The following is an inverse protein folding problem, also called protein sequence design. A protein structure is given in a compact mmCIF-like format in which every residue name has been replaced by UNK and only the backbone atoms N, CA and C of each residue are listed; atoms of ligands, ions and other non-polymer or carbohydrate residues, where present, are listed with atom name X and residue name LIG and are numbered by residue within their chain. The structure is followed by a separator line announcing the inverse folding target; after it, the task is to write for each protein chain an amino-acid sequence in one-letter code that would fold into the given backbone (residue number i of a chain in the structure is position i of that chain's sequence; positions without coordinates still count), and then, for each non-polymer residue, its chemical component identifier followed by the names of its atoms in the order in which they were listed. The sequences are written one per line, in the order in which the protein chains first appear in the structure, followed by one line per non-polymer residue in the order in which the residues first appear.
data_IF_493533239709
#
_entry.id   IF_493533239709
#
_cell.length_a   1.000
_cell.length_b   1.000
_cell.length_c   1.000
_cell.angle_alpha   90.00
_cell.angle_beta   90.00
_cell.angle_gamma   90.00
#
_symmetry.space_group_name_H-M   'P 1'
#
loop_
_entity.id
_entity.type
_entity.pdbx_description
1 polymer ?
#
# COMPACT_ATOMS: atom_id res chain seq x y z
N UNK A 1 -24.86 -21.44 -51.36
CA UNK A 1 -23.67 -21.27 -52.94
C UNK A 1 -23.82 -19.60 -53.02
N UNK A 2 -22.58 -19.11 -52.44
CA UNK A 2 -22.33 -17.89 -52.91
C UNK A 2 -21.62 -17.79 -54.23
N UNK A 3 -22.07 -16.82 -55.28
CA UNK A 3 -21.53 -16.92 -56.40
C UNK A 3 -19.97 -16.85 -56.67
N UNK A 4 -19.37 -17.27 -57.10
CA UNK A 4 -17.65 -16.81 -56.80
C UNK A 4 -17.38 -15.60 -57.58
N UNK A 5 -17.12 -14.94 -56.59
CA UNK A 5 -16.27 -13.42 -57.34
C UNK A 5 -16.22 -12.99 -58.28
N UNK A 6 -15.88 -12.70 -59.93
CA UNK A 6 -15.34 -12.49 -60.95
C UNK A 6 -14.40 -11.50 -60.87
N UNK A 7 -13.40 -11.36 -61.75
CA UNK A 7 -12.42 -10.48 -61.63
C UNK A 7 -13.12 -9.03 -62.79
N UNK A 8 -14.28 -9.21 -63.28
CA UNK A 8 -14.93 -8.16 -63.61
C UNK A 8 -15.73 -7.77 -63.01
N UNK A 9 -16.43 -8.31 -62.00
CA UNK A 9 -17.49 -7.83 -61.06
C UNK A 9 -16.40 -7.09 -60.01
N UNK A 10 -15.27 -7.32 -59.45
CA UNK A 10 -14.32 -6.66 -59.23
C UNK A 10 -13.45 -5.30 -59.51
N UNK A 11 -13.28 -5.48 -60.91
CA UNK A 11 -13.28 -4.10 -61.80
C UNK A 11 -14.02 -3.44 -61.84
N UNK A 12 -15.25 -3.27 -61.91
CA UNK A 12 -16.61 -2.81 -62.34
C UNK A 12 -16.90 -1.88 -60.65
N UNK A 13 -16.52 -2.87 -59.63
CA UNK A 13 -16.80 -2.54 -58.45
C UNK A 13 -15.47 -1.49 -58.26
N UNK A 14 -13.89 -1.59 -58.58
CA UNK A 14 -13.37 -0.40 -58.72
C UNK A 14 -13.52 0.63 -59.06
N UNK A 15 -13.72 0.41 -60.28
CA UNK A 15 -14.11 1.54 -61.49
C UNK A 15 -15.18 2.30 -61.06
N UNK A 16 -16.37 1.59 -60.12
CA UNK A 16 -17.54 2.47 -59.41
C UNK A 16 -17.01 3.01 -58.70
N UNK A 17 -16.09 2.61 -57.13
CA UNK A 17 -15.55 3.51 -56.28
C UNK A 17 -14.77 4.62 -56.56
N UNK A 18 -13.90 4.21 -57.40
CA UNK A 18 -13.40 5.67 -58.35
C UNK A 18 -13.67 6.54 -58.50
N UNK A 19 -14.72 6.30 -59.22
CA UNK A 19 -16.07 7.50 -59.85
C UNK A 19 -16.60 8.18 -58.59
N UNK A 20 -16.97 7.20 -57.92
CA UNK A 20 -17.32 8.09 -56.40
C UNK A 20 -16.86 8.78 -55.83
N UNK A 21 -15.85 8.31 -55.71
CA UNK A 21 -14.67 9.01 -54.96
C UNK A 21 -14.32 11.08 -55.43
N UNK A 22 -14.70 10.82 -56.59
CA UNK A 22 -14.88 12.47 -57.15
C UNK A 22 -15.66 13.14 -57.16
N UNK A 23 -16.86 12.53 -56.68
CA UNK A 23 -18.17 13.07 -55.67
C UNK A 23 -18.10 13.47 -54.44
N UNK A 24 -16.96 12.64 -53.95
CA UNK A 24 -17.35 12.94 -52.37
C UNK A 24 -16.25 13.98 -52.02
N UNK A 25 -16.69 15.39 -50.90
CA UNK A 25 -15.80 16.34 -50.65
C UNK A 25 -14.57 15.49 -50.25
N UNK A 26 -13.16 16.19 -50.22
CA UNK A 26 -12.13 15.63 -49.53
C UNK A 26 -12.07 15.56 -48.22
N UNK A 27 -13.41 16.67 -48.00
CA UNK A 27 -13.50 16.41 -46.72
C UNK A 27 -15.05 16.06 -46.03
N UNK A 28 -14.86 15.22 -45.05
CA UNK A 28 -16.33 14.59 -44.63
C UNK A 28 -17.31 15.72 -44.39
N UNK A 29 -18.59 15.71 -44.12
CA UNK A 29 -19.50 16.43 -43.61
C UNK A 29 -19.11 17.04 -42.49
N UNK A 30 -18.94 18.18 -42.28
CA UNK A 30 -18.21 19.27 -41.54
C UNK A 30 -20.18 19.79 -40.40
N UNK A 31 -20.80 19.14 -39.72
CA UNK A 31 -21.28 19.18 -38.78
C UNK A 31 -21.60 20.69 -37.98
N UNK A 32 -20.41 20.60 -37.73
CA UNK A 32 -20.11 22.39 -37.45
C UNK A 32 -19.29 23.46 -37.57
N UNK A 33 -18.92 24.69 -38.06
CA UNK A 33 -17.44 25.37 -38.98
C UNK A 33 -17.37 26.22 -37.69
N UNK A 34 -16.37 26.03 -36.65
CA UNK A 34 -15.67 27.21 -35.89
C UNK A 34 -14.98 27.81 -36.65
N UNK A 35 -15.12 28.69 -37.56
CA UNK A 35 -14.09 29.94 -38.18
C UNK A 35 -13.48 31.14 -37.30
N UNK A 36 -13.47 30.94 -36.19
CA UNK A 36 -12.88 32.04 -35.32
C UNK A 36 -12.21 31.30 -33.98
N UNK A 37 -11.10 31.84 -34.22
CA UNK A 37 -10.46 31.43 -33.24
C UNK A 37 -10.80 32.46 -31.92
N UNK A 38 -11.23 31.93 -30.42
CA UNK A 38 -11.52 32.84 -29.58
C UNK A 38 -10.35 33.55 -29.16
N UNK A 39 -9.16 32.94 -29.40
CA UNK A 39 -8.38 34.02 -29.50
C UNK A 39 -7.39 35.02 -30.12
N UNK A 40 -8.31 35.10 -31.48
CA UNK A 40 -7.84 36.03 -32.40
C UNK A 40 -7.35 37.45 -32.01
N UNK A 41 -7.85 38.16 -30.94
CA UNK A 41 -8.01 39.31 -30.47
C UNK A 41 -6.41 39.41 -29.51
N UNK A 42 -5.97 38.48 -29.12
CA UNK A 42 -4.91 38.14 -28.31
C UNK A 42 -3.64 37.42 -28.53
N UNK A 43 -3.74 36.94 -30.39
CA UNK A 43 -2.61 36.14 -30.85
C UNK A 43 -1.20 37.05 -30.97
N UNK A 44 -1.19 38.35 -30.47
CA UNK A 44 -0.04 39.03 -30.16
C UNK A 44 0.66 38.57 -28.92
N UNK A 45 -0.06 38.19 -27.66
CA UNK A 45 0.46 37.44 -26.89
C UNK A 45 1.27 36.24 -26.94
N UNK A 46 1.61 35.35 -25.98
CA UNK A 46 2.45 34.31 -25.63
C UNK A 46 1.76 33.69 -25.89
N UNK A 47 1.39 31.89 -26.16
CA UNK A 47 -0.12 31.41 -25.95
C UNK A 47 -0.07 31.51 -24.37
N UNK A 48 0.24 31.21 -23.28
CA UNK A 48 0.05 31.12 -21.96
C UNK A 48 -0.41 32.10 -21.40
N UNK A 49 -0.15 33.39 -22.12
CA UNK A 49 -0.51 34.93 -21.47
C UNK A 49 -1.84 35.01 -22.28
N UNK A 50 -1.88 34.47 -23.91
CA UNK A 50 -3.31 34.81 -24.17
C UNK A 50 -4.46 34.16 -23.76
N UNK A 51 -4.14 32.39 -23.03
CA UNK A 51 -5.08 31.95 -22.31
C UNK A 51 -5.30 32.58 -20.78
N UNK A 52 -4.66 32.79 -20.73
CA UNK A 52 -4.50 33.68 -18.81
C UNK A 52 -5.81 34.91 -19.20
N UNK A 53 -4.96 35.90 -19.74
CA UNK A 53 -6.10 36.96 -20.52
C UNK A 53 -7.34 36.59 -21.01
N UNK A 54 -7.51 35.47 -21.87
CA UNK A 54 -8.58 35.09 -22.65
C UNK A 54 -9.87 34.47 -21.30
N UNK A 55 -9.24 34.01 -20.06
CA UNK A 55 -9.82 33.17 -19.31
C UNK A 55 -10.42 34.27 -18.06
N UNK A 56 -9.69 35.18 -17.91
CA UNK A 56 -10.23 36.55 -17.06
C UNK A 56 -10.84 37.27 -17.50
N UNK A 57 -10.96 37.41 -19.22
CA UNK A 57 -12.04 38.40 -19.91
C UNK A 57 -13.17 37.19 -20.34
N UNK A 58 -13.23 36.46 -20.75
CA UNK A 58 -14.28 35.44 -20.99
C UNK A 58 -15.09 34.48 -20.03
N UNK A 59 -14.38 34.38 -18.83
CA UNK A 59 -14.53 33.32 -17.63
C UNK A 59 -14.35 32.12 -17.63
N UNK A 60 -13.95 31.48 -19.19
CA UNK A 60 -13.80 30.01 -19.12
C UNK A 60 -12.34 29.41 -19.17
N UNK A 61 -12.26 28.05 -18.53
CA UNK A 61 -11.17 27.40 -18.60
C UNK A 61 -10.59 27.22 -19.98
N UNK A 62 -9.55 28.07 -20.06
CA UNK A 62 -8.31 27.98 -20.88
C UNK A 62 -7.72 26.56 -21.34
N UNK A 63 -7.78 25.98 -20.57
CA UNK A 63 -6.83 24.35 -20.33
C UNK A 63 -7.76 23.56 -19.38
N UNK A 64 -7.78 22.22 -19.75
CA UNK A 64 -8.52 21.43 -19.38
C UNK A 64 -7.97 20.71 -17.55
N UNK A 65 -8.74 20.04 -16.66
CA UNK A 65 -8.09 20.05 -15.43
C UNK A 65 -6.91 18.47 -15.70
N UNK A 66 -6.46 18.67 -14.37
CA UNK A 66 -4.94 17.87 -14.46
C UNK A 66 -6.15 16.10 -14.06
N UNK A 67 -6.92 16.32 -13.93
CA UNK A 67 -7.80 15.07 -14.01
C UNK A 67 -8.05 14.29 -15.50
N UNK A 68 -8.61 15.44 -16.54
CA UNK A 68 -9.01 15.43 -17.68
C UNK A 68 -7.42 14.78 -18.51
N UNK A 69 -6.14 15.58 -18.30
CA UNK A 69 -4.92 15.34 -18.95
C UNK A 69 -4.92 14.16 -18.68
N UNK A 70 -4.74 13.60 -17.16
CA UNK A 70 -4.58 11.96 -16.83
C UNK A 70 -5.24 11.23 -17.15
N UNK A 71 -6.32 11.67 -17.80
CA UNK A 71 -7.55 10.42 -18.06
C UNK A 71 -7.10 10.47 -19.81
N UNK A 72 -6.49 11.40 -20.28
CA UNK A 72 -6.27 11.30 -21.94
C UNK A 72 -4.70 10.73 -21.86
N UNK A 73 -3.71 10.58 -21.20
CA UNK A 73 -2.67 9.78 -20.60
C UNK A 73 -3.11 8.99 -20.63
N UNK A 74 -3.65 8.28 -19.55
CA UNK A 74 -4.31 6.36 -19.48
C UNK A 74 -5.16 6.09 -20.80
N UNK A 75 -5.66 6.90 -21.44
CA UNK A 75 -6.15 6.24 -22.89
C UNK A 75 -5.34 6.48 -24.26
N UNK A 76 -4.00 6.91 -24.11
CA UNK A 76 -3.11 6.95 -24.96
C UNK A 76 -3.11 7.97 -25.77
N UNK A 77 -4.31 9.00 -25.19
CA UNK A 77 -4.08 10.27 -26.02
C UNK A 77 -2.83 11.56 -26.01
N UNK A 78 -2.40 11.12 -24.63
CA UNK A 78 -1.21 11.57 -24.49
C UNK A 78 -0.31 10.48 -24.23
N UNK A 79 1.07 10.20 -25.01
CA UNK A 79 1.67 9.02 -25.02
C UNK A 79 2.86 9.50 -23.84
N UNK A 80 3.85 8.48 -23.53
CA UNK A 80 5.08 9.06 -22.71
C UNK A 80 5.99 10.15 -23.63
N UNK A 81 6.33 9.83 -24.48
CA UNK A 81 6.86 10.61 -25.22
C UNK A 81 6.43 12.46 -25.48
N UNK A 82 5.12 12.39 -25.70
CA UNK A 82 4.60 13.80 -25.75
C UNK A 82 4.94 14.53 -24.63
N UNK A 83 4.80 13.37 -23.12
CA UNK A 83 5.80 13.88 -21.68
C UNK A 83 6.77 14.43 -21.62
N UNK A 84 7.93 13.50 -22.66
CA UNK A 84 9.10 13.83 -22.48
C UNK A 84 9.46 15.27 -23.32
N UNK A 85 8.91 15.16 -24.19
CA UNK A 85 9.06 16.71 -25.19
C UNK A 85 8.79 17.33 -24.34
N UNK A 86 7.57 17.48 -23.75
CA UNK A 86 6.77 18.34 -22.49
C UNK A 86 8.24 19.05 -21.93
N UNK A 87 8.48 18.01 -20.82
CA UNK A 87 9.60 18.33 -20.09
C UNK A 87 10.85 19.24 -20.52
N UNK A 88 11.32 18.13 -21.46
CA UNK A 88 12.28 19.01 -22.36
C UNK A 88 12.22 20.12 -22.57
N UNK A 89 11.07 20.51 -23.59
CA UNK A 89 10.90 22.31 -23.73
C UNK A 89 10.87 22.97 -22.07
N UNK A 90 10.92 22.01 -20.95
CA UNK A 90 10.69 23.42 -19.85
C UNK A 90 11.73 22.55 -19.32
N UNK A 91 13.41 23.36 -19.42
CA UNK A 91 14.34 22.51 -18.36
C UNK A 91 14.11 22.42 -16.86
N UNK A 92 13.62 23.79 -16.35
CA UNK A 92 13.36 23.57 -15.24
C UNK A 92 12.86 23.34 -14.49
N UNK A 93 11.76 22.48 -15.29
CA UNK A 93 10.56 21.62 -14.34
C UNK A 93 11.25 20.03 -13.89
N UNK A 94 12.31 19.56 -15.38
CA UNK A 94 13.04 18.58 -15.55
C UNK A 94 13.93 17.70 -14.31
N UNK A 95 14.43 18.85 -13.37
CA UNK A 95 15.17 18.40 -12.07
C UNK A 95 15.64 17.33 -12.52
N UNK A 96 17.30 17.39 -12.33
CA UNK A 96 18.33 16.34 -12.61
C UNK A 96 18.69 16.38 -11.68
N UNK A 97 18.55 16.84 -10.33
CA UNK A 97 18.94 17.02 -9.35
C UNK A 97 18.42 15.44 -8.17
N UNK A 98 19.56 15.19 -7.49
CA UNK A 98 19.00 13.84 -6.88
C UNK A 98 18.86 14.05 -5.40
N UNK A 99 17.23 13.87 -5.00
CA UNK A 99 16.31 13.84 -4.34
C UNK A 99 16.99 12.76 -3.22
N UNK A 100 17.39 11.41 -3.60
CA UNK A 100 16.96 10.29 -2.72
C UNK A 100 17.91 9.19 -3.80
N UNK A 101 18.71 8.40 -2.97
CA UNK A 101 19.40 7.18 -3.19
C UNK A 101 19.07 6.28 -2.55
N UNK A 102 18.51 5.36 -3.45
CA UNK A 102 18.08 4.23 -2.96
C UNK A 102 18.63 2.49 -3.21
N UNK A 103 19.16 2.18 -2.74
CA UNK A 103 20.65 1.40 -2.97
C UNK A 103 21.67 2.10 -3.99
N UNK A 104 21.76 1.45 -5.00
CA UNK A 104 22.43 2.00 -6.51
C UNK A 104 21.75 2.80 -7.23
N UNK A 105 20.45 2.81 -7.05
CA UNK A 105 18.90 3.73 -7.53
C UNK A 105 19.24 5.22 -7.13
N UNK A 106 19.28 6.47 -8.10
CA UNK A 106 19.22 7.16 -7.93
C UNK A 106 17.92 7.94 -8.25
N UNK A 107 17.26 8.64 -7.52
CA UNK A 107 16.07 9.34 -7.32
C UNK A 107 16.04 10.60 -7.82
N UNK A 108 15.42 11.35 -8.75
CA UNK A 108 16.02 12.61 -9.63
C UNK A 108 14.04 13.55 -9.14
N UNK A 109 14.63 14.83 -8.93
CA UNK A 109 13.55 15.86 -8.34
C UNK A 109 12.37 15.60 -10.10
N UNK A 110 12.98 15.60 -11.63
CA UNK A 110 11.96 14.91 -12.20
C UNK A 110 11.30 13.96 -12.31
N UNK A 111 12.19 12.90 -11.56
CA UNK A 111 11.48 11.66 -11.59
C UNK A 111 10.30 11.73 -10.60
N UNK A 112 10.46 12.43 -9.67
CA UNK A 112 9.08 13.10 -9.10
C UNK A 112 8.02 13.48 -9.40
N UNK A 113 8.39 14.92 -9.83
CA UNK A 113 7.55 15.64 -10.76
C UNK A 113 6.91 15.48 -11.68
N UNK A 114 7.26 14.10 -12.79
CA UNK A 114 6.94 13.27 -13.90
C UNK A 114 5.71 12.52 -12.82
N UNK A 115 6.13 11.83 -11.72
CA UNK A 115 4.99 10.88 -11.22
C UNK A 115 4.11 11.31 -10.61
N UNK A 116 4.20 13.02 -10.04
CA UNK A 116 3.34 13.39 -9.50
C UNK A 116 2.05 13.87 -10.80
N UNK A 117 3.12 14.38 -11.91
CA UNK A 117 2.42 14.65 -13.03
C UNK A 117 1.10 13.91 -13.89
N UNK A 118 1.78 12.61 -13.81
CA UNK A 118 0.63 11.27 -14.07
C UNK A 118 -0.35 10.94 -13.16
N UNK A 119 0.11 10.81 -12.11
CA UNK A 119 -0.88 9.68 -11.23
C UNK A 119 -1.51 10.70 -9.87
N UNK A 120 -0.62 12.29 -9.71
CA UNK A 120 -1.66 13.32 -8.64
C UNK A 120 -1.83 12.89 -7.28
N UNK A 121 -0.16 12.49 -7.16
CA UNK A 121 0.28 12.57 -4.99
C UNK A 121 -0.38 14.09 -4.88
N UNK A 122 -1.30 14.29 -4.71
CA UNK A 122 -1.98 15.47 -3.93
C UNK A 122 -2.04 15.28 -2.25
N UNK A 123 -2.00 16.27 -1.67
CA UNK A 123 -2.29 16.11 -0.12
C UNK A 123 -4.02 16.00 -0.02
N UNK A 124 -3.78 14.94 1.08
CA UNK A 124 -5.59 14.92 1.69
C UNK A 124 -5.65 15.64 2.34
N UNK A 125 -6.81 16.81 1.57
CA UNK A 125 -7.75 17.36 2.79
C UNK A 125 -7.97 16.90 3.87
N UNK A 126 -7.58 17.39 5.39
CA UNK A 126 -8.25 16.48 6.83
C UNK A 126 -9.16 16.22 6.74
N UNK A 127 -10.54 17.21 5.92
CA UNK A 127 -12.14 16.21 6.08
C UNK A 127 -11.75 14.91 5.52
N UNK A 128 -11.44 14.83 4.63
CA UNK A 128 -11.17 13.58 3.46
C UNK A 128 -10.11 12.35 4.21
N UNK A 129 -9.13 13.03 4.87
CA UNK A 129 -8.25 11.88 5.76
C UNK A 129 -9.22 10.81 6.20
N UNK A 130 -10.48 10.37 6.61
CA UNK A 130 -11.19 9.24 7.51
C UNK A 130 -11.78 8.97 6.40
N UNK A 131 -12.18 9.09 5.32
CA UNK A 131 -12.98 8.59 4.70
C UNK A 131 -12.05 7.81 3.46
N UNK A 132 -10.82 8.59 3.01
CA UNK A 132 -9.90 7.95 2.62
C UNK A 132 -9.24 6.33 2.56
N UNK A 133 -9.02 6.57 4.10
CA UNK A 133 -8.30 5.47 4.91
C UNK A 133 -9.48 4.36 5.36
N UNK A 134 -10.68 4.92 5.58
CA UNK A 134 -11.58 4.09 5.77
C UNK A 134 -12.28 2.94 5.04
N UNK A 135 -13.21 4.02 3.99
CA UNK A 135 -13.79 3.72 3.17
C UNK A 135 -12.84 3.57 1.63
N UNK A 136 -11.95 4.26 1.17
CA UNK A 136 -11.57 3.81 0.14
C UNK A 136 -9.96 2.78 0.21
N UNK A 137 -9.69 2.43 1.44
CA UNK A 137 -8.56 1.67 2.13
C UNK A 137 -7.48 2.24 1.84
N UNK A 138 -6.75 3.54 1.54
CA UNK A 138 -5.72 3.58 1.35
C UNK A 138 -4.60 2.93 1.87
N UNK A 139 -4.56 2.60 2.99
CA UNK A 139 -3.55 2.41 4.08
C UNK A 139 -3.67 0.39 3.70
N UNK A 140 -4.37 0.07 2.85
CA UNK A 140 -4.56 -1.44 2.89
C UNK A 140 -5.25 -2.15 1.26
N UNK A 141 -5.05 -1.13 0.56
CA UNK A 141 -4.82 -1.26 -0.91
C UNK A 141 -4.17 -0.43 -1.78
N UNK A 142 -3.79 -0.87 -2.94
CA UNK A 142 -2.97 0.18 -3.79
C UNK A 142 -3.62 0.68 -4.68
N UNK A 143 -3.88 2.24 -4.73
CA UNK A 143 -4.28 3.17 -5.27
C UNK A 143 -4.07 2.35 -7.13
N UNK A 144 -5.92 2.41 -7.71
CA UNK A 144 -6.06 1.63 -8.88
C UNK A 144 -5.42 1.94 -10.32
N UNK A 145 -4.88 2.91 -10.01
CA UNK A 145 -3.24 3.33 -11.10
C UNK A 145 -2.19 3.22 -10.98
N UNK A 146 -1.60 2.91 -10.27
CA UNK A 146 -0.41 1.73 -9.68
C UNK A 146 -0.02 0.67 -10.72
N UNK A 147 0.98 1.16 -11.50
CA UNK A 147 1.36 -0.14 -12.56
C UNK A 147 1.65 -1.52 -12.13
N UNK A 148 1.37 -2.31 -12.78
CA UNK A 148 1.06 -3.80 -12.82
C UNK A 148 2.61 -4.60 -11.92
N UNK A 149 3.47 -4.09 -13.26
CA UNK A 149 4.85 -4.30 -12.81
C UNK A 149 5.71 -3.68 -11.20
N UNK A 150 4.76 -2.43 -11.14
CA UNK A 150 5.37 -1.50 -9.55
C UNK A 150 4.81 -2.46 -8.76
N UNK A 151 3.51 -2.77 -8.94
CA UNK A 151 2.49 -3.86 -7.54
C UNK A 151 3.29 -5.13 -7.46
N UNK A 152 4.23 -5.86 -8.44
CA UNK A 152 4.45 -6.76 -8.47
C UNK A 152 5.86 -6.76 -8.05
N UNK A 153 6.79 -6.06 -8.08
CA UNK A 153 8.15 -5.64 -6.87
C UNK A 153 7.78 -5.06 -5.90
N UNK A 154 6.56 -4.63 -5.14
CA UNK A 154 6.32 -4.13 -4.18
C UNK A 154 5.76 -5.56 -3.61
N UNK A 155 5.24 -6.38 -4.14
CA UNK A 155 4.49 -7.71 -3.41
C UNK A 155 5.53 -8.55 -3.32
N UNK A 156 6.70 -8.98 -4.10
CA UNK A 156 7.29 -9.53 -4.06
C UNK A 156 8.56 -9.40 -3.21
N UNK A 157 9.08 -7.54 -2.50
CA UNK A 157 9.93 -7.52 -1.88
C UNK A 157 9.10 -7.66 0.05
N UNK A 158 7.95 -7.46 -0.36
CA UNK A 158 6.98 -7.36 0.84
C UNK A 158 6.84 -9.22 1.52
N UNK A 159 6.75 -9.78 0.30
CA UNK A 159 6.81 -11.34 0.82
C UNK A 159 7.88 -12.07 1.09
N UNK A 160 9.57 -11.36 0.75
CA UNK A 160 10.88 -11.54 1.17
C UNK A 160 10.52 -10.56 2.80
N UNK A 161 10.61 -9.22 2.67
CA UNK A 161 10.51 -9.00 4.27
C UNK A 161 9.61 -9.29 5.49
N UNK A 162 8.53 -9.75 4.57
CA UNK A 162 7.28 -10.52 5.92
C UNK A 162 8.51 -11.99 6.09
N UNK A 163 8.76 -12.74 5.11
CA UNK A 163 9.65 -13.75 5.64
C UNK A 163 10.52 -13.42 6.62
N UNK A 164 11.49 -12.54 6.29
CA UNK A 164 12.91 -12.13 7.29
C UNK A 164 12.09 -11.75 8.72
N UNK A 165 10.66 -10.76 8.70
CA UNK A 165 10.13 -10.58 9.81
C UNK A 165 9.86 -11.56 10.75
N UNK A 166 9.28 -12.65 10.06
CA UNK A 166 8.80 -14.05 11.09
C UNK A 166 10.29 -14.97 11.17
N UNK A 167 10.99 -14.23 10.49
CA UNK A 167 12.55 -15.12 11.10
C UNK A 167 12.98 -14.81 12.51
N UNK A 168 12.53 -13.83 12.66
CA UNK A 168 12.97 -13.04 14.17
C UNK A 168 12.28 -13.73 15.39
N UNK A 169 11.00 -14.06 14.92
CA UNK A 169 10.16 -14.57 16.11
C UNK A 169 11.33 -16.12 16.53
N UNK A 170 11.30 -16.00 17.94
CA UNK A 170 12.20 -17.06 18.74
C UNK A 170 13.65 -16.62 18.44
N UNK A 171 14.32 -15.21 18.10
CA UNK A 171 15.76 -14.83 17.98
C UNK A 171 15.68 -13.35 18.51
N UNK A 172 14.70 -12.68 18.20
CA UNK A 172 14.91 -11.76 19.03
C UNK A 172 13.29 -11.15 19.73
N UNK A 173 12.13 -11.74 19.14
CA UNK A 173 10.94 -11.77 19.81
C UNK A 173 9.83 -13.00 19.81
N UNK A 174 8.96 -12.45 20.75
CA UNK A 174 7.91 -13.75 20.80
C UNK A 174 7.11 -13.09 20.00
N UNK A 175 5.35 -14.27 19.81
CA UNK A 175 4.83 -14.06 18.86
C UNK A 175 3.69 -12.60 18.98
N UNK A 176 3.89 -12.44 20.49
CA UNK A 176 3.13 -11.01 20.52
C UNK A 176 3.77 -9.92 20.31
N UNK A 177 5.24 -10.21 20.52
CA UNK A 177 5.82 -8.68 20.08
C UNK A 177 6.04 -8.52 18.71
N UNK A 178 6.21 -9.86 17.91
CA UNK A 178 6.04 -9.56 16.41
C UNK A 178 4.57 -9.04 15.80
N UNK A 179 3.51 -9.02 17.06
CA UNK A 179 2.23 -8.97 16.48
C UNK A 179 1.97 -7.37 16.63
N UNK A 180 2.58 -7.19 17.70
CA UNK A 180 3.01 -6.08 18.48
C UNK A 180 3.61 -5.08 17.71
N UNK A 181 4.67 -6.14 16.73
CA UNK A 181 4.93 -4.26 15.59
C UNK A 181 4.29 -4.38 14.51
N UNK A 182 3.60 -5.20 14.36
CA UNK A 182 2.69 -4.95 13.09
C UNK A 182 1.02 -4.31 13.34
N UNK A 183 0.91 -4.14 14.66
CA UNK A 183 -0.48 -3.40 14.91
C UNK A 183 0.09 -2.31 16.02
N UNK A 184 -0.88 -1.25 15.87
CA UNK A 184 -0.59 -0.25 17.18
C UNK A 184 -1.17 -0.20 18.48
N UNK A 185 -1.44 -1.77 18.69
CA UNK A 185 -1.50 -2.45 20.01
C UNK A 185 -0.37 -2.41 20.79
N UNK A 186 -0.26 -2.23 21.86
CA UNK A 186 0.57 -2.45 23.10
C UNK A 186 0.38 -3.89 23.49
N UNK A 187 0.68 -4.93 23.11
CA UNK A 187 0.17 -6.42 23.23
C UNK A 187 0.88 -6.88 24.82
N UNK A 188 2.27 -6.24 24.98
CA UNK A 188 3.13 -6.71 25.53
C UNK A 188 2.62 -6.05 27.27
N UNK A 189 2.60 -4.81 26.81
CA UNK A 189 2.09 -4.48 28.34
C UNK A 189 0.86 -4.90 28.73
N UNK A 190 -0.19 -4.97 27.97
CA UNK A 190 -1.19 -5.86 28.40
C UNK A 190 -1.05 -7.64 28.65
N UNK A 191 -0.28 -8.27 28.41
CA UNK A 191 0.04 -9.22 28.71
C UNK A 191 0.81 -9.22 30.01
N UNK A 192 1.74 -8.26 30.26
CA UNK A 192 2.46 -7.51 31.70
C UNK A 192 1.25 -7.46 32.39
N UNK A 193 0.47 -6.93 32.20
CA UNK A 193 -0.70 -6.44 33.42
C UNK A 193 -1.65 -7.81 33.67
N UNK A 194 -2.04 -8.93 32.59
CA UNK A 194 -2.30 -10.18 32.66
C UNK A 194 -2.16 -10.88 33.72
N UNK A 195 -0.52 -10.96 32.79
CA UNK A 195 -0.04 -11.25 34.18
C UNK A 195 0.43 -11.31 35.47
N UNK A 196 0.64 -9.60 35.91
CA UNK A 196 0.44 -9.42 37.09
C UNK A 196 -0.73 -9.57 37.57
N UNK A 197 -1.98 -9.60 37.55
CA UNK A 197 -3.10 -9.69 37.58
C UNK A 197 -3.52 -11.79 38.27
N UNK A 198 -2.82 -11.98 37.09
CA UNK A 198 -3.05 -13.87 37.51
C UNK A 198 -2.08 -14.23 38.52
N UNK A 199 -1.16 -13.08 38.73
CA UNK A 199 -0.26 -13.49 40.14
C UNK A 199 -0.78 -13.30 41.52
N UNK A 200 -1.67 -11.99 41.55
CA UNK A 200 -1.96 -11.67 42.43
C UNK A 200 -3.33 -12.62 42.90
N UNK A 201 -4.03 -13.25 41.82
CA UNK A 201 -4.74 -14.29 42.04
C UNK A 201 -4.53 -15.51 42.74
N UNK A 202 -3.33 -16.00 42.31
CA UNK A 202 -2.90 -16.76 42.60
C UNK A 202 -2.26 -17.00 44.25
N UNK A 203 -2.07 -16.06 44.70
CA UNK A 203 -1.06 -15.86 45.56
C UNK A 203 -1.88 -16.12 46.90
N UNK A 204 -3.57 -16.07 47.06
CA UNK A 204 -4.59 -15.96 47.41
C UNK A 204 -4.85 -17.95 47.44
N UNK A 205 -4.28 -18.73 47.12
CA UNK A 205 -4.59 -20.34 46.77
C UNK A 205 -3.40 -21.32 47.11
N UNK A 206 -2.12 -20.76 48.21
CA UNK A 206 -0.95 -21.35 48.30
C UNK A 206 -0.52 -22.01 48.60
N UNK A 207 -1.59 -23.39 48.69
CA UNK A 207 -0.95 -24.46 48.99
C UNK A 207 -1.92 -25.84 48.60
N UNK A 208 -2.37 -25.67 47.63
CA UNK A 208 -2.98 -27.44 46.46
C UNK A 208 -2.38 -27.94 45.66
N UNK A 209 -1.89 -26.90 44.31
CA UNK A 209 -2.08 -27.29 42.96
C UNK A 209 -0.59 -26.82 42.23
N UNK A 210 0.56 -27.09 42.97
CA UNK A 210 1.76 -26.02 42.35
C UNK A 210 1.98 -27.31 41.06
N UNK A 211 1.73 -28.17 40.79
CA UNK A 211 2.33 -28.73 39.48
C UNK A 211 0.93 -29.57 38.45
N UNK A 212 0.08 -29.07 38.16
CA UNK A 212 -1.39 -29.39 37.40
C UNK A 212 -1.75 -28.66 36.70
N UNK A 213 -0.60 -28.25 35.80
CA UNK A 213 -0.97 -27.73 34.45
C UNK A 213 -0.21 -28.49 33.30
N UNK A 214 -1.05 -27.69 32.11
CA UNK A 214 0.13 -28.30 30.72
C UNK A 214 1.65 -27.21 31.18
N UNK A 215 2.19 -28.59 30.22
CA UNK A 215 3.98 -28.17 30.28
C UNK A 215 4.20 -27.02 29.18
N UNK A 216 5.49 -26.17 29.24
CA UNK A 216 5.44 -25.24 28.49
C UNK A 216 5.74 -25.63 27.19
N UNK A 217 5.96 -27.11 26.72
CA UNK A 217 6.65 -27.97 25.58
C UNK A 217 5.21 -27.98 25.10
N UNK A 218 3.85 -28.65 25.80
CA UNK A 218 2.52 -27.99 25.29
C UNK A 218 1.85 -26.70 25.02
N UNK A 219 2.39 -25.66 25.61
CA UNK A 219 2.04 -24.38 25.28
C UNK A 219 2.57 -24.02 23.92
N UNK A 220 4.29 -24.08 23.72
CA UNK A 220 4.74 -23.74 22.67
C UNK A 220 3.98 -25.10 21.38
N UNK A 221 3.59 -26.08 21.68
CA UNK A 221 3.11 -26.87 20.59
C UNK A 221 1.54 -26.47 20.39
N UNK A 222 0.82 -25.74 21.10
CA UNK A 222 -0.25 -24.62 20.76
C UNK A 222 -0.48 -23.86 20.07
N UNK A 223 0.37 -22.82 20.22
CA UNK A 223 0.91 -21.46 19.28
C UNK A 223 1.67 -22.08 18.20
N UNK A 224 2.28 -23.10 17.66
CA UNK A 224 2.30 -23.60 17.15
C UNK A 224 4.16 -23.22 16.55
N UNK A 225 5.02 -22.96 17.67
CA UNK A 225 5.72 -22.57 17.23
C UNK A 225 7.00 -23.64 16.79
N UNK A 226 7.93 -23.29 16.00
CA UNK A 226 8.50 -24.47 15.38
C UNK A 226 9.59 -24.47 15.95
N UNK A 227 9.51 -25.79 15.88
CA UNK A 227 10.75 -26.57 17.31
C UNK A 227 12.27 -25.62 17.57
N UNK A 228 12.83 -25.14 16.19
CA UNK A 228 14.44 -24.94 16.36
C UNK A 228 14.37 -23.59 16.68
N UNK A 229 13.03 -23.40 17.43
CA UNK A 229 13.11 -21.76 17.64
C UNK A 229 12.63 -21.42 19.24
N UNK A 230 11.93 -22.56 19.48
CA UNK A 230 11.56 -22.77 21.20
C UNK A 230 12.38 -21.80 22.15
N UNK A 231 13.71 -22.46 21.86
CA UNK A 231 14.50 -22.06 22.92
C UNK A 231 14.71 -20.48 23.42
N UNK A 232 15.32 -20.10 22.13
CA UNK A 232 14.95 -18.63 21.72
C UNK A 232 14.02 -18.07 22.28
N UNK A 233 12.40 -18.60 21.91
CA UNK A 233 11.41 -17.69 21.57
C UNK A 233 11.57 -18.07 23.86
N UNK A 234 11.72 -19.15 24.51
CA UNK A 234 11.65 -18.66 26.02
C UNK A 234 12.98 -17.38 26.65
N UNK A 235 14.01 -17.61 25.64
CA UNK A 235 14.50 -16.40 26.13
C UNK A 235 14.33 -15.22 26.01
N UNK A 236 13.25 -15.05 25.11
CA UNK A 236 12.64 -13.73 24.59
C UNK A 236 11.53 -13.42 25.92
N UNK A 237 10.92 -14.47 26.22
CA UNK A 237 10.11 -14.53 27.68
C UNK A 237 10.74 -14.14 28.68
N UNK A 238 11.63 -14.86 28.72
CA UNK A 238 12.84 -14.41 30.35
C UNK A 238 12.72 -13.42 30.74
N UNK A 239 13.79 -12.10 29.27
CA UNK A 239 13.78 -11.28 29.10
C UNK A 239 12.47 -10.19 29.43
N UNK A 240 11.52 -10.59 29.12
CA UNK A 240 10.31 -9.59 29.05
C UNK A 240 9.61 -10.09 30.57
N UNK A 241 9.85 -10.94 31.28
CA UNK A 241 9.46 -11.49 32.62
C UNK A 241 10.64 -11.22 33.29
N UNK A 242 11.83 -10.48 33.51
CA UNK A 242 12.78 -10.37 34.10
C UNK A 242 12.24 -9.73 35.44
N UNK A 243 11.80 -8.60 35.54
CA UNK A 243 11.62 -7.60 36.54
C UNK A 243 9.48 -8.61 37.64
N UNK A 244 9.18 -8.97 36.79
CA UNK A 244 7.97 -9.57 37.43
C UNK A 244 8.42 -10.77 38.01
N UNK A 245 9.53 -11.55 37.46
CA UNK A 245 9.90 -12.79 38.01
C UNK A 245 10.46 -12.66 39.75
N UNK A 246 11.74 -11.30 39.81
CA UNK A 246 11.98 -10.86 40.90
C UNK A 246 11.05 -10.17 41.80
N UNK A 247 9.96 -9.43 41.23
CA UNK A 247 8.77 -9.05 42.13
C UNK A 247 7.76 -10.72 43.03
N UNK A 248 7.63 -11.69 42.14
CA UNK A 248 6.87 -12.47 42.43
C UNK A 248 7.68 -13.82 43.27
N UNK A 249 8.85 -13.98 43.36
CA UNK A 249 9.59 -15.03 43.33
C UNK A 249 9.22 -16.53 42.87
N UNK A 250 8.28 -16.27 41.69
CA UNK A 250 8.28 -17.42 41.55
C UNK A 250 9.22 -18.54 40.31
N UNK A 251 9.29 -19.69 40.60
CA UNK A 251 10.47 -20.57 39.47
C UNK A 251 9.95 -19.99 38.05
N UNK A 252 11.54 -19.97 36.84
CA UNK A 252 11.11 -19.43 35.88
C UNK A 252 10.18 -20.76 34.93
N UNK A 253 10.38 -21.61 35.21
CA UNK A 253 9.28 -22.79 34.66
C UNK A 253 7.98 -22.37 34.99
N UNK A 254 7.57 -22.47 36.31
CA UNK A 254 6.11 -21.44 36.08
C UNK A 254 5.81 -20.42 35.84
N UNK A 255 6.76 -19.62 35.61
CA UNK A 255 6.51 -17.82 35.11
C UNK A 255 6.24 -18.24 33.72
N UNK A 256 7.17 -19.54 32.85
CA UNK A 256 7.04 -19.35 31.18
C UNK A 256 5.71 -19.89 31.19
N UNK A 257 5.28 -21.16 31.95
CA UNK A 257 3.58 -21.48 31.69
C UNK A 257 2.72 -20.62 31.86
N UNK A 258 3.03 -19.23 32.62
CA UNK A 258 1.65 -18.56 33.13
C UNK A 258 1.79 -17.71 32.00
N UNK A 259 2.88 -17.31 31.44
CA UNK A 259 3.24 -16.52 30.02
C UNK A 259 2.73 -16.99 28.93
N UNK A 260 3.32 -18.09 28.56
CA UNK A 260 2.51 -18.65 27.35
C UNK A 260 0.73 -19.01 27.47
N UNK A 261 0.61 -19.40 28.76
CA UNK A 261 -0.92 -19.56 28.55
C UNK A 261 -1.58 -17.95 28.32
N UNK A 262 -1.63 -17.09 29.08
CA UNK A 262 -1.65 -15.81 29.17
C UNK A 262 -1.77 -15.09 27.37
N UNK A 263 -0.18 -15.01 26.88
CA UNK A 263 0.39 -14.96 25.19
C UNK A 263 -0.77 -15.60 24.49
N UNK A 264 -0.93 -16.81 24.75
CA UNK A 264 -2.07 -18.12 23.59
C UNK A 264 -3.74 -17.27 24.45
N UNK A 265 -3.76 -17.53 24.96
CA UNK A 265 -5.21 -16.32 25.24
C UNK A 265 -5.92 -14.93 25.23
N UNK A 266 -4.59 -14.03 25.00
CA UNK A 266 -4.84 -12.86 24.20
C UNK A 266 -4.56 -12.87 22.83
N UNK A 267 -3.65 -13.69 21.98
CA UNK A 267 -3.75 -13.94 20.95
C UNK A 267 -5.02 -13.98 20.38
N UNK A 268 -5.44 -15.60 20.79
CA UNK A 268 -6.69 -16.10 20.46
C UNK A 268 -7.46 -14.95 20.13
N UNK A 269 -7.34 -14.24 21.44
CA UNK A 269 -9.20 -12.79 21.07
C UNK A 269 -8.26 -11.77 20.36
N UNK A 270 -7.26 -11.76 20.60
CA UNK A 270 -6.87 -10.43 19.41
C UNK A 270 -7.11 -11.07 17.60
N UNK A 271 -6.19 -11.92 16.96
CA UNK A 271 -6.07 -12.40 16.29
C UNK A 271 -7.77 -13.00 16.01
N UNK A 272 -8.45 -13.46 16.77
CA UNK A 272 -9.94 -13.30 16.37
C UNK A 272 -10.59 -12.20 15.95
N UNK A 273 -10.28 -11.62 16.64
CA UNK A 273 -10.69 -9.87 16.62
C UNK A 273 -10.94 -8.84 15.40
N UNK A 274 -9.19 -9.36 15.30
CA UNK A 274 -8.57 -8.08 14.10
C UNK A 274 -8.90 -8.88 12.49
N UNK A 275 -8.05 -10.47 12.59
CA UNK A 275 -7.76 -11.02 11.70
C UNK A 275 -8.69 -12.13 11.76
N UNK A 276 -9.97 -12.40 11.81
CA UNK A 276 -10.61 -13.73 11.90
C UNK A 276 -9.63 -15.06 12.06
N UNK A 277 -8.09 -15.33 12.55
CA UNK A 277 -7.47 -16.58 12.60
C UNK A 277 -7.72 -16.81 14.03
N UNK A 278 -6.95 -18.13 13.94
CA UNK A 278 -7.06 -18.95 15.34
C UNK A 278 -5.73 -18.78 16.26
N UNK A 279 -4.99 -17.47 16.33
CA UNK A 279 -3.76 -16.62 16.74
C UNK A 279 -3.33 -17.65 17.41
N UNK A 280 -2.81 -18.86 16.65
CA UNK A 280 -1.35 -19.86 16.32
C UNK A 280 -0.41 -19.27 15.11
N UNK A 281 0.57 -19.67 15.19
CA UNK A 281 1.97 -18.85 14.67
C UNK A 281 1.78 -19.27 13.29
N UNK A 282 1.18 -20.50 12.72
CA UNK A 282 0.88 -20.50 11.34
C UNK A 282 0.12 -19.54 10.88
N UNK A 283 -1.37 -19.87 11.60
CA UNK A 283 -2.66 -19.24 11.08
C UNK A 283 -2.29 -17.68 10.85
N UNK A 284 -1.38 -17.02 12.19
CA UNK A 284 -1.00 -15.61 12.09
C UNK A 284 -0.64 -15.43 10.14
N UNK A 285 0.91 -16.70 9.93
CA UNK A 285 1.95 -16.33 9.15
C UNK A 285 1.15 -16.26 8.02
N UNK A 286 0.22 -17.27 7.90
CA UNK A 286 -1.28 -18.13 6.86
C UNK A 286 -1.79 -16.52 6.34
N UNK A 287 -2.66 -15.96 6.97
CA UNK A 287 -2.93 -14.59 7.21
C UNK A 287 -2.26 -13.51 5.98
N UNK A 288 -1.38 -13.39 6.72
CA UNK A 288 -0.55 -12.05 6.41
C UNK A 288 0.16 -12.57 4.97
N UNK A 289 0.99 -13.87 4.54
CA UNK A 289 0.64 -14.35 3.84
C UNK A 289 -0.31 -14.06 2.36
N UNK A 290 -1.43 -14.37 3.13
CA UNK A 290 -3.06 -14.03 2.00
C UNK A 290 -3.19 -12.99 1.66
N UNK A 291 -3.01 -12.03 2.75
CA UNK A 291 -3.45 -10.10 2.42
C UNK A 291 -1.63 -9.44 2.42
N UNK A 292 -0.80 -10.00 1.17
CA UNK A 292 0.58 -9.23 0.89
C UNK A 292 0.52 -7.71 0.50
N UNK A 293 -0.74 -7.41 0.07
CA UNK A 293 -0.69 -6.08 -0.04
C UNK A 293 -1.07 -5.25 0.84
N UNK A 294 -1.92 -5.69 1.58
CA UNK A 294 -2.13 -4.81 3.02
C UNK A 294 -0.98 -5.22 4.10
N UNK A 295 -0.25 -5.65 3.63
CA UNK A 295 0.93 -5.74 5.31
C UNK A 295 2.00 -4.82 4.30
N UNK A 296 2.34 -5.28 3.05
CA UNK A 296 2.91 -4.12 2.53
C UNK A 296 2.73 -2.65 2.49
N UNK A 297 1.65 -2.42 2.30
CA UNK A 297 1.24 -0.97 2.97
C UNK A 297 1.37 -0.49 4.07
N UNK A 298 1.00 -1.63 4.80
CA UNK A 298 1.13 -0.81 6.63
C UNK A 298 2.43 -1.13 6.50
N UNK A 299 2.98 -1.89 6.19
CA UNK A 299 5.02 -1.75 6.46
C UNK A 299 5.15 -0.36 6.31
N UNK A 300 5.02 0.06 5.37
CA UNK A 300 5.83 1.15 4.31
C UNK A 300 5.00 2.24 5.07
N UNK A 301 3.53 2.70 6.09
CA UNK A 301 2.75 3.60 6.30
C UNK A 301 3.49 3.56 7.67
N UNK A 302 4.03 2.23 8.41
CA UNK A 302 4.73 2.58 9.89
C UNK A 302 6.14 3.01 9.74
N UNK A 303 6.99 2.36 8.28
CA UNK A 303 8.34 3.26 8.06
C UNK A 303 7.88 4.30 8.02
N UNK A 304 7.76 5.00 6.97
CA UNK A 304 6.74 6.79 6.99
C UNK A 304 7.02 7.15 7.99
N UNK A 305 5.94 6.55 9.00
CA UNK A 305 5.96 7.74 10.59
C UNK A 305 6.82 7.03 11.50
N UNK A 306 7.54 6.18 11.18
CA UNK A 306 8.54 6.16 11.99
C UNK A 306 10.37 7.07 11.70
N UNK A 307 10.23 7.43 10.28
CA UNK A 307 11.35 8.20 9.77
C UNK A 307 10.77 9.72 10.31
N UNK A 308 9.31 9.99 10.26
CA UNK A 308 8.94 11.41 11.22
C UNK A 308 8.88 11.66 12.40
N UNK A 309 9.19 10.42 13.23
CA UNK A 309 8.91 10.44 14.43
C UNK A 309 7.50 10.45 14.81
N UNK A 310 6.60 9.93 14.24
CA UNK A 310 5.20 10.51 14.44
C UNK A 310 4.47 8.85 15.00
N UNK A 311 3.00 9.77 15.97
CA UNK A 311 2.12 8.66 16.43
C UNK A 311 1.55 8.33 15.07
N UNK A 312 0.76 6.94 15.02
CA UNK A 312 -0.08 6.70 13.76
C UNK A 312 -1.26 7.25 14.29
N UNK A 313 -2.04 8.21 13.51
CA UNK A 313 -3.11 8.45 13.66
C UNK A 313 -4.43 7.52 13.68
N UNK A 314 -3.64 6.38 13.26
CA UNK A 314 -5.27 5.27 13.31
C UNK A 314 -4.75 4.55 14.37
N UNK A 315 -3.69 4.14 14.90
CA UNK A 315 -3.86 4.06 16.31
C UNK A 315 -5.10 4.14 17.43
N UNK A 316 -6.03 3.01 17.81
CA UNK A 316 -7.18 3.12 18.67
C UNK A 316 -7.29 3.98 19.95
#
# INVERSE_FOLDING_TARGET
MTLPITDEMRHHLEHEVEHFSHLLSSQGPMTTFIHHNTLHGLQHLPFEEAIAEATRILGGRGYFSNEEYRAFYRRGRIADEDIEAALEARPALAGTEVIATIGERLITSGEVFRTHLLYGIDAIEPAQWRFEVCEREACRRFRGDVPKEARTVLLSKAKTDLARSLDRIGRDWTLADWMQSQTNLNIIDLLREALKSAIQANHGHHEANQTSGPSVEYWLRKLQVPKERREGYLQCIDRHAEDISREAGMGDEQLRRLWLRTETDLLKKLARLHFGCNGTYDAIASHFRSKLETYALSSLWNASLAVHGLHDPLAP
#
